data_IF_789223560232
#
_entry.id   IF_789223560232
#
_cell.length_a   1.000
_cell.length_b   1.000
_cell.length_c   1.000
_cell.angle_alpha   90.00
_cell.angle_beta   90.00
_cell.angle_gamma   90.00
#
_symmetry.space_group_name_H-M   'P 1'
#
loop_
_entity.id
_entity.type
_entity.pdbx_description
1 polymer ?
#
# COMPACT_ATOMS: atom_id res chain seq x y z
N UNK A 1 -12.44 1.42 -11.53
CA UNK A 1 -11.64 1.93 -10.27
C UNK A 1 -12.14 2.38 -10.04
N UNK A 2 -12.79 2.67 -8.54
CA UNK A 2 -13.05 4.72 -8.31
C UNK A 2 -11.98 4.89 -7.47
N UNK A 3 -12.15 6.13 -7.34
CA UNK A 3 -11.36 7.26 -6.78
C UNK A 3 -10.33 6.60 -6.30
N UNK A 4 -10.55 6.45 -4.97
CA UNK A 4 -9.73 6.10 -3.42
C UNK A 4 -8.83 4.31 -4.10
N UNK A 5 -8.98 3.58 -5.24
CA UNK A 5 -8.12 2.53 -5.55
C UNK A 5 -7.04 3.26 -6.73
N UNK A 6 -7.83 4.53 -7.18
CA UNK A 6 -6.48 4.98 -8.16
C UNK A 6 -5.43 5.76 -7.50
N UNK A 7 -6.31 5.95 -6.05
CA UNK A 7 -4.96 6.87 -4.71
C UNK A 7 -3.83 5.92 -4.70
N UNK A 8 -5.07 4.72 -4.47
CA UNK A 8 -4.00 3.70 -3.82
C UNK A 8 -2.57 3.22 -4.43
N UNK A 9 -3.07 2.93 -5.67
CA UNK A 9 -2.14 2.45 -6.86
C UNK A 9 -0.91 4.17 -7.07
N UNK A 10 -1.51 5.02 -6.99
CA UNK A 10 -0.68 5.67 -7.64
C UNK A 10 0.47 6.31 -6.44
N UNK A 11 -0.06 5.93 -5.07
CA UNK A 11 0.48 6.18 -3.93
C UNK A 11 1.75 4.81 -3.92
N UNK A 12 1.02 3.68 -3.93
CA UNK A 12 2.14 2.45 -4.26
C UNK A 12 2.69 2.76 -5.21
N UNK A 13 2.93 3.03 -6.36
CA UNK A 13 3.68 3.72 -7.78
C UNK A 13 5.08 4.47 -6.97
N UNK A 14 4.17 5.79 -6.29
CA UNK A 14 5.50 6.62 -5.87
C UNK A 14 6.58 6.51 -5.02
N UNK A 15 5.72 5.53 -3.60
CA UNK A 15 6.32 4.62 -2.76
C UNK A 15 7.57 3.64 -3.07
N UNK A 16 7.31 2.55 -3.84
CA UNK A 16 8.06 1.74 -4.46
C UNK A 16 9.08 2.12 -5.82
N UNK A 17 8.56 2.94 -6.08
CA UNK A 17 9.34 3.48 -7.13
C UNK A 17 9.03 2.97 -8.46
N UNK A 18 7.40 2.12 -8.48
CA UNK A 18 7.36 1.36 -9.92
C UNK A 18 6.29 1.57 -10.96
N UNK A 19 6.26 1.00 -11.40
CA UNK A 19 5.05 1.27 -12.37
C UNK A 19 3.98 -0.21 -12.32
N UNK A 20 2.63 0.25 -12.23
CA UNK A 20 1.29 -0.66 -12.03
C UNK A 20 0.92 -0.58 -12.79
N UNK A 21 0.79 -1.47 -14.10
CA UNK A 21 -0.34 -1.22 -15.37
C UNK A 21 -1.66 -1.47 -14.86
N UNK A 22 -3.09 -0.63 -15.65
CA UNK A 22 -3.90 -0.85 -15.06
C UNK A 22 -4.88 -2.32 -15.08
N UNK A 23 -4.33 -2.94 -16.08
CA UNK A 23 -4.77 -4.16 -16.49
C UNK A 23 -4.46 -4.81 -15.14
N UNK A 24 -2.66 -4.95 -15.19
CA UNK A 24 -2.74 -6.09 -13.84
C UNK A 24 -3.67 -6.10 -12.67
N UNK A 25 -3.53 -4.21 -11.88
CA UNK A 25 -4.71 -3.85 -11.43
C UNK A 25 -5.42 -4.21 -11.37
N UNK A 26 -6.36 -4.40 -12.41
CA UNK A 26 -7.70 -4.52 -12.56
C UNK A 26 -8.52 -5.99 -11.95
N UNK A 27 -7.04 -6.85 -11.62
CA UNK A 27 -7.83 -8.25 -11.46
C UNK A 27 -7.38 -8.76 -9.85
N UNK A 28 -6.84 -7.69 -9.39
CA UNK A 28 -6.41 -7.19 -7.95
C UNK A 28 -7.76 -7.05 -6.92
N UNK A 29 -8.24 -8.06 -6.22
CA UNK A 29 -9.51 -8.12 -5.07
C UNK A 29 -8.77 -8.11 -4.02
N UNK A 30 -7.82 -8.75 -3.44
CA UNK A 30 -7.08 -8.89 -1.92
C UNK A 30 -6.26 -8.14 -1.99
N UNK A 31 -5.94 -7.50 -0.52
CA UNK A 31 -4.56 -7.14 -0.16
C UNK A 31 -3.25 -8.11 -0.49
N UNK A 32 -3.09 -9.50 -0.13
CA UNK A 32 -2.17 -10.55 -0.73
C UNK A 32 -2.18 -10.46 -2.52
N UNK A 33 -2.52 -9.90 -2.73
CA UNK A 33 -2.49 -10.14 -3.89
C UNK A 33 -1.79 -8.77 -4.80
N UNK A 34 -2.56 -7.92 -3.90
CA UNK A 34 -2.09 -6.51 -4.18
C UNK A 34 0.02 -6.24 -3.64
N UNK A 35 -0.26 -7.06 -2.80
CA UNK A 35 1.00 -7.39 -2.42
C UNK A 35 2.37 -8.33 -2.80
N UNK A 36 1.53 -9.36 -3.20
CA UNK A 36 2.21 -10.06 -4.41
C UNK A 36 3.05 -9.78 -5.76
N UNK A 37 1.87 -8.61 -6.36
CA UNK A 37 1.81 -7.52 -7.71
C UNK A 37 3.13 -6.93 -7.45
N UNK A 38 3.58 -5.99 -5.75
CA UNK A 38 4.59 -4.91 -5.73
C UNK A 38 6.01 -6.01 -5.57
N UNK A 39 5.62 -7.07 -4.81
CA UNK A 39 6.84 -8.25 -4.98
C UNK A 39 7.25 -8.70 -6.30
N UNK A 40 6.21 -8.94 -7.14
CA UNK A 40 6.57 -8.87 -8.37
C UNK A 40 7.50 -7.88 -9.26
N UNK A 41 6.93 -6.88 -8.85
CA UNK A 41 7.55 -5.70 -9.80
C UNK A 41 8.85 -5.23 -8.94
N UNK A 42 9.21 -5.48 -7.37
CA UNK A 42 10.59 -4.96 -7.11
C UNK A 42 11.24 -6.42 -7.31
N UNK A 43 10.79 -7.24 -7.88
CA UNK A 43 11.58 -8.75 -8.08
C UNK A 43 11.68 -9.51 -6.73
N UNK A 44 11.09 -9.42 -6.01
CA UNK A 44 11.43 -10.25 -4.33
C UNK A 44 10.56 -11.35 -4.53
N UNK A 45 10.77 -12.13 -3.83
CA UNK A 45 9.61 -13.74 -3.56
C UNK A 45 8.81 -13.33 -2.69
N UNK A 46 7.67 -13.43 -2.46
CA UNK A 46 6.44 -12.85 -1.38
C UNK A 46 6.63 -13.93 -0.56
N UNK A 47 6.60 -13.00 0.58
CA UNK A 47 6.21 -14.21 2.08
C UNK A 47 5.37 -14.81 1.91
N UNK A 48 5.23 -15.95 2.05
CA UNK A 48 3.83 -16.79 2.64
C UNK A 48 3.34 -16.74 3.41
N UNK A 49 3.80 -16.21 4.91
CA UNK A 49 3.20 -15.79 5.84
C UNK A 49 3.18 -14.79 6.81
N UNK A 50 2.39 -13.77 5.85
CA UNK A 50 2.33 -12.36 6.29
C UNK A 50 1.33 -12.19 7.76
N UNK A 51 1.99 -11.60 8.44
CA UNK A 51 2.03 -11.19 10.01
C UNK A 51 1.90 -9.64 10.15
N UNK A 52 1.04 -9.15 10.66
CA UNK A 52 0.47 -7.75 10.76
C UNK A 52 1.52 -7.16 11.51
N UNK A 53 2.47 -6.12 11.27
CA UNK A 53 3.55 -5.64 12.07
C UNK A 53 3.08 -5.11 13.71
N UNK A 54 4.07 -5.27 14.28
CA UNK A 54 3.73 -4.90 15.97
C UNK A 54 4.01 -2.98 15.07
N UNK A 55 4.99 -2.88 14.96
CA UNK A 55 5.47 -1.18 13.91
C UNK A 55 5.23 -1.50 12.46
N UNK A 56 4.40 0.34 12.76
CA UNK A 56 4.27 0.49 10.65
C UNK A 56 5.06 1.33 10.93
N UNK A 57 6.03 1.21 9.82
CA UNK A 57 6.70 2.51 9.20
C UNK A 57 5.64 4.20 9.51
N UNK A 58 6.51 4.77 9.17
CA UNK A 58 6.00 6.27 9.39
C UNK A 58 6.03 6.60 8.39
N UNK A 59 4.98 6.46 7.49
CA UNK A 59 4.89 7.19 6.02
C UNK A 59 4.13 8.11 6.09
N UNK A 60 2.95 8.71 6.28
CA UNK A 60 3.40 9.86 7.18
C UNK A 60 2.27 9.96 8.13
N UNK A 61 2.22 11.37 9.08
CA UNK A 61 1.91 11.77 9.75
C UNK A 61 0.49 12.73 9.38
N UNK A 62 -0.89 12.58 8.72
CA UNK A 62 -1.30 13.23 8.58
C UNK A 62 -2.38 13.76 9.47
N UNK A 63 -1.35 15.39 10.30
CA UNK A 63 -2.08 16.06 10.90
C UNK A 63 -3.10 16.88 10.08
N UNK A 64 -4.28 16.56 9.48
CA UNK A 64 -5.28 17.83 9.06
C UNK A 64 -5.61 17.46 7.97
N UNK A 65 -6.91 17.09 8.08
CA UNK A 65 -8.30 16.74 7.02
C UNK A 65 -8.40 18.25 6.33
N UNK A 66 -7.88 18.21 5.15
CA UNK A 66 -8.25 19.31 3.92
C UNK A 66 -8.19 19.28 2.46
N UNK A 67 -9.28 18.68 2.36
CA UNK A 67 -9.51 18.63 0.61
C UNK A 67 -8.35 18.23 -0.45
N UNK A 68 -8.15 17.04 -0.58
CA UNK A 68 -8.46 16.48 -2.26
C UNK A 68 -7.14 16.55 -3.19
N UNK A 69 -6.21 17.25 -2.75
CA UNK A 69 -4.99 17.51 -4.22
C UNK A 69 -3.84 18.04 -3.83
N UNK A 70 -3.76 18.59 -2.60
CA UNK A 70 -2.42 18.99 -2.40
C UNK A 70 -1.72 18.64 -0.86
N UNK A 71 -1.71 17.69 -0.13
CA UNK A 71 -0.82 17.17 0.53
C UNK A 71 0.73 17.36 0.54
N UNK A 72 1.59 18.51 0.55
CA UNK A 72 2.47 18.06 0.91
C UNK A 72 3.24 17.43 1.82
N UNK A 73 2.75 16.11 1.79
CA UNK A 73 3.27 15.52 2.51
C UNK A 73 4.86 15.56 3.00
N UNK A 74 5.35 15.68 3.90
CA UNK A 74 7.04 15.37 4.54
C UNK A 74 6.72 14.18 4.60
N UNK A 75 6.84 13.46 3.66
CA UNK A 75 7.62 11.79 3.52
C UNK A 75 8.96 11.39 4.16
N UNK A 76 8.96 10.87 4.94
CA UNK A 76 10.59 10.31 5.11
C UNK A 76 10.64 9.50 3.67
N UNK A 77 11.69 9.93 3.18
CA UNK A 77 12.44 9.41 1.92
C UNK A 77 12.44 7.88 2.37
N UNK A 78 11.51 7.30 0.88
CA UNK A 78 11.21 5.62 1.18
C UNK A 78 12.99 5.20 0.99
N UNK A 79 12.45 4.03 1.63
CA UNK A 79 14.01 3.12 1.61
C UNK A 79 14.17 2.72 -0.12
N UNK A 80 16.27 3.17 -0.54
CA UNK A 80 16.59 3.19 -1.31
C UNK A 80 16.26 1.78 -2.06
N UNK A 81 15.64 1.93 -3.41
CA UNK A 81 15.11 1.16 -4.35
C UNK A 81 15.44 -0.31 -4.29
N UNK A 82 16.85 -0.50 -3.96
CA UNK A 82 17.67 -2.07 -3.81
C UNK A 82 17.46 -2.34 -2.53
N UNK A 83 16.86 -1.58 -1.53
CA UNK A 83 16.53 -2.12 0.05
C UNK A 83 15.48 -2.80 0.37
N UNK A 84 14.70 -3.00 -0.88
CA UNK A 84 13.34 -4.13 -0.64
C UNK A 84 13.77 -5.12 0.43
N UNK A 85 12.67 -5.85 1.15
CA UNK A 85 12.73 -6.78 1.65
C UNK A 85 10.96 -6.86 1.29
N UNK A 86 10.36 -8.07 1.16
CA UNK A 86 9.04 -8.69 1.35
C UNK A 86 8.76 -8.34 2.40
N UNK A 87 9.60 -8.29 3.75
CA UNK A 87 8.91 -7.81 4.88
C UNK A 87 8.64 -6.06 5.01
N UNK A 88 9.02 -5.89 4.39
CA UNK A 88 8.87 -4.10 4.39
C UNK A 88 8.27 -3.64 3.44
N UNK A 89 8.18 -4.12 2.20
CA UNK A 89 7.25 -4.05 0.96
C UNK A 89 5.62 -4.00 2.07
N UNK A 90 5.52 -5.46 2.80
CA UNK A 90 4.02 -5.51 3.31
C UNK A 90 3.71 -4.20 4.44
N UNK A 91 5.06 -4.23 5.46
CA UNK A 91 4.81 -3.00 6.33
C UNK A 91 4.63 -2.07 6.04
N UNK A 92 5.17 -1.61 4.43
CA UNK A 92 4.95 -0.49 3.72
C UNK A 92 3.43 -0.09 3.43
N UNK A 93 3.27 -1.42 2.70
CA UNK A 93 1.65 -1.63 2.01
C UNK A 93 0.72 -1.08 3.11
N UNK A 94 0.91 -1.66 4.16
CA UNK A 94 -0.19 -1.80 5.31
C UNK A 94 -0.40 -0.16 5.73
N UNK A 95 0.89 0.59 5.82
CA UNK A 95 0.80 1.70 6.55
C UNK A 95 0.43 3.21 5.10
N UNK A 96 0.63 2.24 4.05
CA UNK A 96 -0.27 3.15 2.62
C UNK A 96 -2.22 3.16 3.27
N UNK A 97 -2.50 1.64 3.38
CA UNK A 97 -3.89 1.65 3.71
C UNK A 97 -3.98 2.51 4.71
N UNK A 98 -3.56 2.57 5.98
CA UNK A 98 -3.71 3.14 7.32
C UNK A 98 -3.65 4.93 6.61
N UNK A 99 -2.37 5.57 5.76
CA UNK A 99 -2.69 6.63 6.10
C UNK A 99 -3.67 7.22 4.93
N UNK A 100 -4.01 6.66 4.19
CA UNK A 100 -5.12 7.06 2.62
C UNK A 100 -6.25 6.52 3.56
N UNK A 101 -6.86 5.78 4.11
CA UNK A 101 -8.14 5.74 4.60
C UNK A 101 -8.34 5.54 5.69
N UNK A 102 -7.27 5.76 6.69
CA UNK A 102 -7.49 6.27 8.03
C UNK A 102 -7.93 4.56 9.04
N UNK A 103 -7.67 3.70 8.31
CA UNK A 103 -8.13 2.14 8.67
C UNK A 103 -6.85 2.08 9.86
N UNK A 104 -6.96 1.42 10.51
CA UNK A 104 -6.18 0.29 11.79
C UNK A 104 -5.83 -0.40 11.29
N UNK A 105 -3.85 -0.44 11.23
CA UNK A 105 -3.39 -1.85 10.89
C UNK A 105 -3.68 -2.87 11.01
N UNK A 106 -4.33 -3.70 12.17
CA UNK A 106 -5.11 -5.00 12.25
C UNK A 106 -6.33 -5.14 11.36
N UNK A 107 -6.79 -4.53 10.95
CA UNK A 107 -7.95 -4.34 9.57
C UNK A 107 -7.29 -4.57 8.36
N UNK A 108 -6.37 -4.46 7.98
CA UNK A 108 -5.52 -4.61 6.78
C UNK A 108 -5.02 -6.12 7.01
N UNK A 109 -5.96 -7.06 6.82
CA UNK A 109 -5.45 -8.43 6.89
C UNK A 109 -5.09 -8.64 5.28
N UNK A 110 -4.47 -9.66 5.07
CA UNK A 110 -3.41 -10.17 3.77
C UNK A 110 -4.88 -10.61 2.76
N UNK A 111 -6.13 -11.84 3.69
CA UNK A 111 -7.02 -12.24 2.78
C UNK A 111 -8.14 -11.02 3.09
N UNK A 112 -8.08 -10.23 3.22
CA UNK A 112 -9.15 -8.88 3.51
C UNK A 112 -9.68 -8.27 1.66
N UNK A 113 -11.09 -8.48 1.18
CA UNK A 113 -10.78 -7.74 -0.20
C UNK A 113 -11.24 -6.47 -0.14
N UNK A 114 -10.30 -5.32 -0.89
CA UNK A 114 -9.47 -4.45 -0.97
C UNK A 114 -11.74 -3.53 -1.13
N UNK A 115 -12.18 -3.87 -2.12
CA UNK A 115 -13.43 -3.29 -2.00
C UNK A 115 -14.38 -4.00 -1.05
N UNK A 116 -14.63 -5.19 -0.72
CA UNK A 116 -15.36 -5.45 0.36
C UNK A 116 -15.85 -5.30 1.55
N UNK A 117 -13.89 -5.52 2.05
CA UNK A 117 -13.52 -5.54 3.74
C UNK A 117 -13.45 -4.36 3.58
N UNK A 118 -12.71 -3.62 3.11
CA UNK A 118 -11.87 -2.09 3.52
C UNK A 118 -12.73 -1.01 2.84
N UNK A 119 -13.74 -1.44 1.91
CA UNK A 119 -14.73 -0.13 1.46
C UNK A 119 -14.10 0.89 0.08
N UNK A 120 -12.86 0.08 -0.39
CA UNK A 120 -11.79 1.09 -1.22
C UNK A 120 -12.58 1.43 -2.87
N UNK A 121 -13.48 1.32 -3.49
CA UNK A 121 -13.72 0.98 -4.88
C UNK A 121 -12.76 1.53 -5.89
#
# INVERSE_FOLDING_TARGET
>A
MGLDAVELVLRCEEVFAITLADDEVRDIHTVRELYALLCAKLKLIPTPNLVTPDHLPAISTITGRTLLFFHKRENLPPPAPDTWTPDLVWSYLIAIFVDQQGLDPVQVLPDAEIVRDLGID
#
